data_IF_289871584972
#
_entry.id   IF_289871584972
#
_cell.length_a   1.000
_cell.length_b   1.000
_cell.length_c   1.000
_cell.angle_alpha   90.00
_cell.angle_beta   90.00
_cell.angle_gamma   90.00
#
_symmetry.space_group_name_H-M   'P 1'
#
loop_
_entity.id
_entity.type
_entity.pdbx_description
1 polymer ?
#
# COMPACT_ATOMS: atom_id res chain seq x y z
N UNK A 1 -4.70 18.39 18.43
CA UNK A 1 -5.99 17.31 19.30
C UNK A 1 -5.79 16.71 17.48
N UNK A 2 -5.72 15.27 17.48
CA UNK A 2 -5.54 14.17 18.27
C UNK A 2 -4.75 13.24 17.68
N UNK A 3 -3.54 12.06 18.21
CA UNK A 3 -3.32 10.96 17.30
C UNK A 3 -2.72 10.10 18.20
N UNK A 4 -2.60 10.28 19.69
CA UNK A 4 -2.50 9.45 20.43
C UNK A 4 -3.50 8.06 20.90
N UNK A 5 -4.08 8.00 19.71
CA UNK A 5 -5.07 6.74 19.79
C UNK A 5 -5.53 5.93 18.30
N UNK A 6 -4.70 6.38 17.71
CA UNK A 6 -4.59 5.55 16.27
C UNK A 6 -3.74 4.32 16.47
N UNK A 7 -4.45 3.16 17.57
CA UNK A 7 -3.72 2.08 17.34
C UNK A 7 -4.47 1.38 16.23
N UNK A 8 -3.52 1.30 15.13
CA UNK A 8 -3.70 0.33 14.49
C UNK A 8 -2.92 -1.26 14.64
N UNK A 9 -3.80 -1.63 15.49
CA UNK A 9 -3.42 -3.11 16.33
C UNK A 9 -2.46 -4.19 15.37
N UNK A 10 -2.84 -4.30 14.11
CA UNK A 10 -2.41 -5.12 12.98
C UNK A 10 -1.24 -4.77 12.49
N UNK A 11 -1.11 -3.40 12.19
CA UNK A 11 0.39 -2.59 11.68
C UNK A 11 1.32 -3.11 12.58
N UNK A 12 2.62 -3.39 11.58
CA UNK A 12 3.90 -3.47 11.92
C UNK A 12 4.38 -1.88 12.47
N UNK A 13 5.48 -2.36 13.21
CA UNK A 13 6.39 -0.72 13.54
C UNK A 13 6.44 0.04 12.12
N UNK A 14 7.49 -0.54 11.54
CA UNK A 14 7.87 -0.08 9.95
C UNK A 14 6.58 0.25 9.05
N UNK A 15 5.72 0.08 9.44
CA UNK A 15 4.42 0.55 8.96
C UNK A 15 3.78 1.73 9.46
N UNK A 16 3.67 1.73 10.77
CA UNK A 16 3.09 2.88 11.31
C UNK A 16 4.12 3.65 11.24
N UNK A 17 5.59 3.80 11.35
CA UNK A 17 6.66 4.81 11.17
C UNK A 17 6.58 5.41 9.64
N UNK A 18 5.97 4.67 8.71
CA UNK A 18 5.80 4.92 6.77
C UNK A 18 4.19 6.12 7.46
N UNK A 19 3.12 5.61 7.87
CA UNK A 19 1.87 5.73 7.85
C UNK A 19 2.02 7.62 8.43
N UNK A 20 2.83 7.83 9.70
CA UNK A 20 3.08 9.17 10.55
C UNK A 20 4.28 9.95 9.45
N UNK A 21 5.04 9.58 8.69
CA UNK A 21 5.71 10.00 7.39
C UNK A 21 4.57 11.10 6.73
N UNK A 22 3.96 10.05 6.20
CA UNK A 22 3.17 10.52 4.95
C UNK A 22 2.15 11.28 5.50
N UNK A 23 1.18 11.31 6.34
CA UNK A 23 0.41 12.01 7.57
C UNK A 23 1.16 13.50 8.09
N UNK A 24 2.78 13.27 8.02
CA UNK A 24 3.27 14.52 8.63
C UNK A 24 3.76 15.47 7.21
N UNK A 25 4.16 14.54 5.88
CA UNK A 25 3.96 15.08 4.44
C UNK A 25 2.61 15.56 4.39
N UNK A 26 1.37 15.19 4.20
CA UNK A 26 0.25 15.90 4.07
C UNK A 26 -0.15 17.22 4.80
N UNK A 27 0.06 17.20 6.04
CA UNK A 27 -0.30 18.51 6.81
C UNK A 27 1.46 19.09 6.05
N UNK A 28 2.02 19.17 5.67
CA UNK A 28 2.76 19.76 5.20
C UNK A 28 2.49 20.35 3.88
N UNK A 29 2.31 19.83 2.79
CA UNK A 29 1.83 20.22 1.67
C UNK A 29 0.79 20.03 1.30
N UNK A 30 -0.15 19.58 1.74
CA UNK A 30 -1.96 19.28 1.52
C UNK A 30 -1.84 17.99 0.74
N UNK A 31 -3.66 17.85 0.08
CA UNK A 31 -3.83 16.84 -0.39
C UNK A 31 -2.61 16.04 -1.50
N UNK A 32 -2.46 14.76 -1.48
CA UNK A 32 -2.26 14.27 -3.00
C UNK A 32 -3.46 14.11 -4.06
N UNK A 33 -2.82 14.50 -5.13
CA UNK A 33 -4.39 13.98 -6.39
C UNK A 33 -4.51 12.50 -7.01
N UNK A 34 -5.20 12.22 -7.70
CA UNK A 34 -5.59 10.83 -8.20
C UNK A 34 -4.55 10.66 -9.08
N UNK A 35 -3.74 11.36 -9.81
CA UNK A 35 -3.46 11.12 -11.63
C UNK A 35 -1.82 10.54 -10.54
N UNK A 36 -1.01 10.72 -12.00
CA UNK A 36 0.40 9.96 -12.31
C UNK A 36 1.47 10.51 -11.66
N UNK A 37 0.99 12.36 -11.32
CA UNK A 37 2.06 12.89 -11.69
C UNK A 37 2.98 12.79 -10.36
N UNK A 38 3.83 14.31 -10.05
CA UNK A 38 4.54 14.44 -9.22
C UNK A 38 4.01 14.33 -7.41
N UNK A 39 2.96 15.02 -7.62
CA UNK A 39 1.70 14.94 -6.39
C UNK A 39 0.56 13.38 -6.75
N UNK A 40 0.77 13.14 -7.17
CA UNK A 40 -0.14 11.90 -7.84
C UNK A 40 0.21 10.46 -6.76
N UNK A 41 -1.26 9.96 -6.34
CA UNK A 41 -0.84 9.17 -5.86
C UNK A 41 -1.51 7.64 -6.49
N UNK A 42 -1.82 7.93 -7.85
CA UNK A 42 -2.37 7.06 -8.86
C UNK A 42 -3.31 5.58 -8.53
N UNK A 43 -4.51 6.38 -8.06
CA UNK A 43 -5.54 5.88 -7.63
C UNK A 43 -6.11 5.20 -8.62
N UNK A 44 -6.60 4.07 -8.34
CA UNK A 44 -7.57 3.39 -9.32
C UNK A 44 -8.90 3.16 -8.27
N UNK A 45 -9.67 3.15 -9.45
CA UNK A 45 -11.72 2.52 -8.95
C UNK A 45 -11.75 1.26 -8.99
N UNK A 46 -12.42 1.30 -8.30
CA UNK A 46 -13.07 -0.68 -8.23
C UNK A 46 -12.60 -1.36 -9.63
N UNK A 47 -13.11 -0.43 -10.50
CA UNK A 47 -13.14 -1.42 -11.70
C UNK A 47 -11.54 -1.96 -12.51
N UNK A 48 -11.06 -0.82 -11.50
CA UNK A 48 -9.47 -0.92 -12.11
C UNK A 48 -8.74 -1.53 -11.19
N UNK A 49 -8.99 -1.51 -10.08
CA UNK A 49 -8.47 -2.24 -9.34
C UNK A 49 -8.02 -4.34 -9.42
N UNK A 50 -6.45 -4.47 -9.95
CA UNK A 50 -6.38 -5.55 -10.01
C UNK A 50 -5.57 -6.35 -9.16
N UNK A 51 -5.70 -5.95 -8.20
CA UNK A 51 -5.71 -6.95 -6.94
C UNK A 51 -6.54 -6.60 -5.80
N UNK A 52 -7.97 -6.75 -6.14
CA UNK A 52 -9.03 -7.30 -5.76
C UNK A 52 -9.12 -8.69 -4.51
N UNK A 53 -8.87 -9.55 -5.51
CA UNK A 53 -8.75 -10.74 -5.42
C UNK A 53 -7.22 -10.92 -4.16
N UNK A 54 -6.69 -10.11 -3.86
CA UNK A 54 -5.64 -10.08 -2.43
C UNK A 54 -5.91 -8.91 -1.56
N UNK A 55 -7.57 -8.56 -1.05
CA UNK A 55 -7.46 -7.42 -0.29
C UNK A 55 -6.82 -6.24 -0.33
N UNK A 56 -6.38 -6.01 -1.77
CA UNK A 56 -5.36 -4.47 -1.55
C UNK A 56 -6.55 -3.97 -2.17
N UNK A 57 -7.34 -2.87 -1.49
CA UNK A 57 -8.04 -2.40 -1.75
C UNK A 57 -8.18 -1.61 -0.35
N UNK A 58 -9.40 -0.20 -0.43
CA UNK A 58 -9.02 1.23 0.26
C UNK A 58 -10.39 0.68 1.75
N UNK A 59 -10.93 -0.38 1.25
CA UNK A 59 -11.45 -0.63 2.83
C UNK A 59 -10.45 -1.32 3.91
N UNK A 60 -9.25 -2.31 3.40
CA UNK A 60 -8.77 -2.60 3.90
C UNK A 60 -6.79 -1.66 4.86
N UNK A 61 -7.32 -0.52 3.94
CA UNK A 61 -6.20 0.11 4.32
C UNK A 61 -6.32 1.29 5.69
N UNK A 62 -5.45 1.56 6.09
CA UNK A 62 -4.69 2.32 7.17
C UNK A 62 -5.35 4.14 6.93
N UNK A 63 -5.28 4.32 5.47
CA UNK A 63 -6.17 5.59 5.57
C UNK A 63 -7.33 5.71 5.21
N UNK A 64 -8.17 5.03 4.97
CA UNK A 64 -9.68 4.45 4.59
C UNK A 64 -10.53 4.63 6.10
N UNK A 65 -11.68 5.34 5.93
CA UNK A 65 -12.62 6.02 7.02
C UNK A 65 -13.69 6.97 5.96
N UNK A 66 -14.80 5.98 6.76
CA UNK A 66 -15.99 6.65 6.67
C UNK A 66 -16.86 7.58 7.08
N UNK A 67 -17.52 8.71 6.36
CA UNK A 67 -17.96 9.98 6.23
C UNK A 67 -19.51 9.72 6.43
N UNK A 68 -20.06 9.55 7.36
CA UNK A 68 -21.41 8.67 7.02
C UNK A 68 -21.41 7.58 6.62
N UNK A 69 -21.97 7.13 5.51
CA UNK A 69 -21.68 5.76 4.82
C UNK A 69 -21.04 6.28 3.53
N UNK A 70 -20.16 7.01 3.47
CA UNK A 70 -19.57 7.27 2.30
C UNK A 70 -18.21 6.93 2.30
N UNK A 71 -17.70 6.14 1.46
CA UNK A 71 -15.82 5.80 1.70
C UNK A 71 -15.47 7.74 1.54
N UNK A 72 -14.32 7.60 2.46
CA UNK A 72 -13.12 8.47 2.15
C UNK A 72 -11.46 8.38 2.54
N UNK A 73 -10.89 8.91 2.28
CA UNK A 73 -9.32 8.27 2.29
C UNK A 73 -8.96 9.88 2.72
N UNK A 74 -7.69 9.92 3.77
CA UNK A 74 -6.97 10.78 4.53
C UNK A 74 -6.51 11.30 3.48
N UNK A 75 -5.79 10.52 2.66
CA UNK A 75 -4.48 10.89 1.25
C UNK A 75 -4.70 12.18 0.02
N UNK A 76 -6.62 11.80 -0.01
CA UNK A 76 -7.16 12.22 -1.14
C UNK A 76 -8.44 13.22 -0.84
N UNK A 77 -8.52 14.08 -1.42
CA UNK A 77 -10.08 14.62 -1.24
C UNK A 77 -10.96 14.21 -2.03
N UNK A 78 -12.51 14.10 -1.79
CA UNK A 78 -13.40 13.47 -2.43
C UNK A 78 -13.99 12.29 -1.77
N UNK A 79 -14.80 11.49 -2.83
CA UNK A 79 -15.40 10.15 -2.99
C UNK A 79 -14.26 9.14 -3.36
N UNK A 80 -13.88 8.11 -2.59
CA UNK A 80 -13.12 7.00 -3.15
C UNK A 80 -14.12 5.46 -3.28
N UNK A 81 -13.99 4.11 -4.15
CA UNK A 81 -14.38 3.17 -4.02
C UNK A 81 -13.64 2.06 -2.54
N UNK A 82 -15.00 1.80 -2.30
CA UNK A 82 -13.90 0.85 -1.27
C UNK A 82 -13.00 -0.64 -1.68
N UNK A 83 -13.16 -0.87 -2.95
CA UNK A 83 -12.52 -1.76 -3.28
C UNK A 83 -11.59 -1.01 -4.49
N UNK A 84 -11.45 0.00 -3.88
CA UNK A 84 -10.24 1.43 -4.90
C UNK A 84 -9.04 0.46 -4.34
N UNK A 85 -7.90 1.15 -5.38
CA UNK A 85 -6.69 1.08 -4.94
C UNK A 85 -5.38 2.20 -5.16
N UNK A 86 -4.46 2.60 -4.03
CA UNK A 86 -3.83 3.32 -5.19
C UNK A 86 -2.03 3.24 -4.41
N UNK A 87 -0.87 3.84 -4.47
CA UNK A 87 0.37 3.42 -4.62
C UNK A 87 0.87 3.84 -3.29
N UNK A 88 0.03 4.31 -2.43
CA UNK A 88 0.63 4.79 -0.89
C UNK A 88 -0.16 3.83 0.18
N UNK A 89 -0.64 2.64 -0.17
CA UNK A 89 -1.48 1.64 0.45
C UNK A 89 -0.46 1.23 1.65
N UNK A 90 -1.60 1.28 2.61
CA UNK A 90 -0.87 0.73 4.34
C UNK A 90 -1.42 -0.51 4.68
N UNK A 91 -1.58 -1.92 4.59
CA UNK A 91 -2.33 -2.35 4.81
C UNK A 91 -2.15 -3.71 5.43
N UNK A 92 -2.46 -4.12 6.56
CA UNK A 92 -1.84 -4.85 7.77
C UNK A 92 -1.25 -6.43 6.83
N UNK A 93 -0.12 -6.89 6.95
CA UNK A 93 0.10 -8.27 6.35
C UNK A 93 -1.41 -9.32 6.83
N UNK A 94 -1.98 -8.89 8.00
CA UNK A 94 -3.12 -9.99 8.55
C UNK A 94 -4.63 -9.61 7.57
N UNK A 95 -4.57 -8.67 6.89
CA UNK A 95 -5.72 -8.56 6.05
C UNK A 95 -5.51 -9.12 4.67
N UNK A 96 -4.22 -8.73 4.34
CA UNK A 96 -3.53 -9.08 2.97
C UNK A 96 -4.03 -11.06 2.97
N UNK A 97 -4.94 -11.13 2.02
CA UNK A 97 -4.83 -12.75 1.80
C UNK A 97 -3.66 -13.59 1.75
N UNK A 98 -3.91 -14.42 2.75
CA UNK A 98 -2.62 -15.64 2.75
C UNK A 98 -2.09 -16.09 1.20
N UNK A 99 -3.10 -16.40 0.13
CA UNK A 99 -2.81 -16.82 -1.20
C UNK A 99 -1.68 -15.56 -1.75
N UNK A 100 -1.97 -14.34 -1.63
CA UNK A 100 -0.84 -13.05 -1.59
C UNK A 100 0.14 -13.13 -1.35
N UNK A 101 0.26 -13.73 0.11
CA UNK A 101 1.69 -13.87 0.75
C UNK A 101 2.34 -14.58 0.43
N UNK A 102 1.33 -16.12 -0.13
CA UNK A 102 2.53 -17.03 -0.44
C UNK A 102 2.89 -16.94 -2.08
N UNK A 103 2.21 -16.32 -2.88
CA UNK A 103 2.79 -15.75 -4.51
C UNK A 103 3.54 -14.57 -3.70
N UNK A 104 3.94 -13.94 -2.90
CA UNK A 104 4.84 -12.94 -3.08
C UNK A 104 5.96 -13.78 -2.73
N UNK A 105 5.69 -14.36 -1.49
CA UNK A 105 6.76 -15.63 -1.11
C UNK A 105 7.62 -16.47 -2.28
N UNK A 106 6.83 -17.25 -2.60
CA UNK A 106 7.33 -17.87 -4.03
C UNK A 106 8.29 -16.82 -5.25
N UNK A 107 7.64 -15.36 -5.66
CA UNK A 107 8.12 -14.56 -6.32
C UNK A 107 9.59 -14.27 -6.12
N UNK A 108 9.28 -13.74 -4.20
CA UNK A 108 10.89 -13.77 -3.69
C UNK A 108 11.80 -14.96 -3.56
N UNK A 109 11.76 -15.98 -3.78
CA UNK A 109 12.13 -17.14 -3.57
C UNK A 109 12.51 -17.22 -5.20
N UNK A 110 12.12 -16.51 -6.19
CA UNK A 110 12.26 -17.17 -7.41
C UNK A 110 13.46 -16.24 -7.80
N UNK A 111 12.88 -15.06 -7.56
CA UNK A 111 14.36 -13.40 -7.38
C UNK A 111 15.50 -13.90 -6.81
N UNK A 112 15.71 -14.49 -6.28
CA UNK A 112 17.06 -14.66 -4.94
C UNK A 112 17.24 -16.07 -5.58
N UNK A 113 16.51 -17.28 -6.23
CA UNK A 113 17.34 -18.10 -7.13
C UNK A 113 17.53 -17.25 -8.31
N UNK A 114 17.21 -16.42 -9.05
CA UNK A 114 18.01 -15.94 -10.80
C UNK A 114 18.96 -14.98 -9.97
N UNK A 115 18.81 -13.95 -8.89
CA UNK A 115 20.23 -13.67 -8.45
C UNK A 115 21.32 -14.66 -8.02
N UNK A 116 20.85 -15.46 -7.65
CA UNK A 116 21.89 -16.79 -7.18
C UNK A 116 22.40 -16.97 -8.88
N UNK A 117 21.83 -17.42 -9.46
CA UNK A 117 22.36 -18.22 -11.02
C UNK A 117 22.45 -16.96 -11.76
N UNK A 118 22.72 -15.68 -11.73
CA UNK A 118 23.65 -15.04 -12.20
C UNK A 118 25.24 -14.78 -11.54
N UNK A 119 25.01 -14.79 -10.32
CA UNK A 119 26.08 -14.72 -9.65
C UNK A 119 27.39 -15.48 -9.70
N UNK A 120 26.74 -17.21 -10.15
CA UNK A 120 27.45 -18.18 -10.95
C UNK A 120 28.06 -18.04 -12.03
N UNK A 121 27.55 -17.09 -12.84
CA UNK A 121 28.49 -17.04 -13.85
C UNK A 121 29.63 -16.31 -14.28
N UNK A 122 29.20 -15.23 -13.79
CA UNK A 122 30.23 -14.30 -13.75
C UNK A 122 31.88 -14.96 -13.19
N UNK A 123 31.98 -15.90 -12.88
CA UNK A 123 33.12 -16.38 -12.40
C UNK A 123 33.73 -17.34 -13.40
N UNK A 124 33.44 -17.67 -15.32
CA UNK A 124 34.46 -17.61 -15.76
C UNK A 124 34.43 -16.73 -16.93
N UNK A 125 35.55 -15.74 -16.90
CA UNK A 125 36.17 -15.13 -18.15
C UNK A 125 37.23 -14.11 -17.45
N UNK A 126 38.08 -15.19 -17.78
CA UNK A 126 40.06 -14.58 -17.65
C UNK A 126 40.52 -14.41 -16.01
#
# INVERSE_FOLDING_TARGET
>A
MANEGLVFPKLNERQKDLYLKIVTNLQTYGYFDRGMGSNGIQYLSAEQNPFKEQNLECEYCAFYYLEGDKPRCELIQGDIDAEGWCKFWIISDEDIRKESQAAFKVLNKKNKTFEATYRLDDKQIK
#
